data_IF_575555872589
#
_entry.id   IF_575555872589
#
_cell.length_a   1.000
_cell.length_b   1.000
_cell.length_c   1.000
_cell.angle_alpha   90.00
_cell.angle_beta   90.00
_cell.angle_gamma   90.00
#
_symmetry.space_group_name_H-M   'P 1'
#
loop_
_entity.id
_entity.type
_entity.pdbx_description
1 polymer ?
#
# COMPACT_ATOMS: atom_id res chain seq x y z
N UNK A 1 9.86 -5.03 -0.04
CA UNK A 1 10.97 -6.14 0.42
C UNK A 1 10.68 -6.15 1.57
N UNK A 2 10.49 -7.64 1.63
CA UNK A 2 10.18 -8.13 2.91
C UNK A 2 11.53 -8.30 4.13
N UNK A 3 11.21 -9.09 5.36
CA UNK A 3 12.27 -8.81 6.73
C UNK A 3 13.71 -9.51 6.26
N UNK A 4 13.42 -10.51 5.29
CA UNK A 4 14.87 -11.25 5.10
C UNK A 4 15.60 -10.69 3.75
N UNK A 5 14.69 -9.94 3.24
CA UNK A 5 15.75 -9.06 2.18
C UNK A 5 15.18 -8.96 0.58
N UNK A 6 14.35 -10.15 0.29
CA UNK A 6 13.74 -10.78 -0.97
C UNK A 6 13.39 -9.37 -1.13
N UNK A 7 13.37 -9.07 -2.38
CA UNK A 7 13.06 -8.28 -3.73
C UNK A 7 11.89 -8.88 -4.49
N UNK A 8 10.58 -7.96 -4.27
CA UNK A 8 9.41 -8.26 -5.03
C UNK A 8 10.00 -7.42 -6.33
N UNK A 9 9.84 -7.66 -7.68
CA UNK A 9 9.95 -6.61 -8.82
C UNK A 9 8.51 -6.82 -9.12
N UNK A 10 7.75 -6.61 -9.11
CA UNK A 10 6.43 -6.54 -9.72
C UNK A 10 6.05 -5.12 -9.53
N UNK A 11 6.20 -4.61 -8.94
CA UNK A 11 5.97 -2.86 -8.71
C UNK A 11 7.14 -2.32 -8.25
N UNK A 12 7.41 -0.97 -8.29
CA UNK A 12 8.24 0.17 -7.30
C UNK A 12 7.71 0.14 -6.40
N UNK A 13 8.74 0.01 -5.38
CA UNK A 13 8.25 0.54 -3.63
C UNK A 13 7.66 1.78 -3.94
N UNK A 14 6.75 2.52 -3.01
CA UNK A 14 6.00 3.71 -2.74
C UNK A 14 6.71 4.49 -2.48
N UNK A 15 8.12 3.86 -1.19
CA UNK A 15 8.99 5.01 -0.89
C UNK A 15 10.08 5.38 -2.07
N UNK A 16 9.97 5.47 -3.21
CA UNK A 16 10.89 6.05 -4.24
C UNK A 16 9.89 7.22 -4.64
N UNK A 17 8.33 7.42 -4.67
CA UNK A 17 7.46 8.16 -5.31
C UNK A 17 8.15 9.27 -5.95
N UNK A 18 9.19 9.85 -5.18
CA UNK A 18 9.35 11.32 -4.94
C UNK A 18 10.80 11.13 -4.91
N UNK A 19 11.47 10.08 -5.30
CA UNK A 19 12.98 10.13 -5.55
C UNK A 19 13.57 10.34 -6.81
N UNK A 20 14.26 11.05 -7.34
CA UNK A 20 14.56 11.53 -8.81
C UNK A 20 15.47 10.14 -9.16
N UNK A 21 15.45 8.97 -9.23
CA UNK A 21 16.35 8.16 -9.42
C UNK A 21 16.62 7.73 -10.77
N UNK A 22 14.99 7.58 -11.39
CA UNK A 22 15.07 7.28 -12.73
C UNK A 22 15.69 8.54 -14.29
N UNK A 23 16.62 8.28 -14.30
CA UNK A 23 17.30 9.12 -15.51
C UNK A 23 16.98 10.77 -15.27
N UNK A 24 16.87 11.26 -13.60
CA UNK A 24 16.22 12.63 -12.82
C UNK A 24 14.52 12.46 -12.74
N UNK A 25 14.27 11.91 -12.91
CA UNK A 25 12.80 11.96 -12.66
C UNK A 25 12.38 10.75 -11.20
N UNK A 26 11.47 11.16 -10.72
CA UNK A 26 10.34 10.05 -9.81
C UNK A 26 9.96 9.12 -10.10
N UNK A 27 9.30 8.60 -9.74
CA UNK A 27 8.43 7.53 -9.82
C UNK A 27 6.81 8.14 -10.37
N UNK A 28 6.26 8.91 -9.75
CA UNK A 28 5.04 9.70 -9.48
C UNK A 28 4.92 10.45 -10.89
N UNK A 29 6.44 11.18 -11.10
CA UNK A 29 6.40 12.05 -12.66
C UNK A 29 6.37 10.79 -13.85
N UNK A 30 6.91 9.51 -13.54
CA UNK A 30 7.05 8.63 -14.86
C UNK A 30 5.70 8.26 -14.69
N UNK A 31 4.72 8.38 -14.02
CA UNK A 31 3.42 7.45 -13.77
C UNK A 31 2.59 8.35 -14.48
N UNK A 32 2.77 10.00 -14.24
CA UNK A 32 2.39 11.63 -14.70
C UNK A 32 2.51 11.09 -16.24
N UNK A 33 4.01 10.93 -16.58
CA UNK A 33 4.16 10.94 -18.25
C UNK A 33 3.36 10.36 -18.81
N UNK A 34 3.68 8.75 -18.21
CA UNK A 34 2.79 7.78 -18.81
C UNK A 34 1.14 8.34 -19.22
N UNK A 35 0.42 8.72 -18.10
CA UNK A 35 -0.90 8.97 -18.38
C UNK A 35 -0.73 9.84 -19.01
N UNK A 36 -0.13 11.12 -19.49
CA UNK A 36 -0.03 12.46 -20.22
C UNK A 36 -0.06 11.71 -21.77
N UNK A 37 1.27 10.81 -22.10
CA UNK A 37 1.11 10.46 -23.15
C UNK A 37 -0.24 9.32 -23.93
N UNK A 38 -0.75 8.80 -22.84
CA UNK A 38 -1.98 7.86 -23.21
C UNK A 38 -3.01 8.95 -23.53
N UNK A 39 -3.58 9.86 -22.60
CA UNK A 39 -4.18 10.52 -23.51
C UNK A 39 -4.15 11.42 -24.74
N UNK A 40 -3.10 11.73 -24.48
CA UNK A 40 -2.69 12.75 -25.95
C UNK A 40 -3.21 11.65 -27.46
N UNK A 41 -2.64 10.14 -27.08
CA UNK A 41 -1.97 9.40 -27.79
C UNK A 41 -3.86 8.58 -28.14
N UNK A 42 -4.99 8.97 -26.71
CA UNK A 42 -5.86 8.17 -27.23
C UNK A 42 -6.85 8.71 -27.16
N UNK A 43 -7.08 10.24 -27.65
CA UNK A 43 -7.81 11.78 -27.64
C UNK A 43 -8.77 11.17 -28.26
N UNK A 44 -8.71 10.66 -29.35
CA UNK A 44 -10.03 10.01 -30.55
C UNK A 44 -11.24 8.76 -29.79
N UNK A 45 -10.65 8.35 -29.19
CA UNK A 45 -11.22 7.25 -27.89
C UNK A 45 -11.39 7.86 -27.00
N UNK A 46 -11.16 8.54 -26.31
CA UNK A 46 -11.75 9.68 -24.97
C UNK A 46 -12.78 10.65 -25.68
N UNK A 47 -12.48 11.50 -26.66
CA UNK A 47 -13.43 12.05 -27.17
C UNK A 47 -14.60 11.28 -27.69
N UNK A 48 -14.63 10.39 -28.36
CA UNK A 48 -15.75 9.22 -29.00
C UNK A 48 -16.99 8.74 -27.42
N UNK A 49 -16.12 8.83 -26.31
CA UNK A 49 -16.73 7.96 -24.99
C UNK A 49 -16.53 6.65 -25.08
N UNK A 50 -15.42 6.39 -26.36
CA UNK A 50 -15.38 4.58 -25.72
C UNK A 50 -14.74 4.53 -24.56
N UNK A 51 -13.75 5.19 -24.46
CA UNK A 51 -13.34 4.76 -22.64
C UNK A 51 -14.08 5.29 -21.81
N UNK A 52 -14.89 5.10 -21.04
CA UNK A 52 -15.62 5.51 -19.68
C UNK A 52 -14.82 5.51 -18.25
N UNK A 53 -13.95 4.94 -18.30
CA UNK A 53 -12.98 4.83 -17.59
C UNK A 53 -11.56 5.18 -17.55
N UNK A 54 -10.66 5.42 -16.29
CA UNK A 54 -9.49 4.69 -16.21
C UNK A 54 -9.24 4.26 -14.96
N UNK A 55 -8.55 3.03 -14.87
CA UNK A 55 -8.54 2.40 -13.52
C UNK A 55 -6.52 2.99 -13.59
N UNK A 56 -6.34 3.71 -12.43
CA UNK A 56 -5.22 3.60 -12.37
C UNK A 56 -4.79 2.80 -11.19
N UNK A 57 -3.61 2.57 -11.65
CA UNK A 57 -2.51 1.00 -11.14
C UNK A 57 -1.77 1.64 -9.74
N UNK A 58 -2.25 1.10 -8.52
CA UNK A 58 -1.44 1.36 -7.51
C UNK A 58 -0.51 0.70 -6.64
N UNK A 59 -0.10 -0.51 -7.30
CA UNK A 59 0.89 -1.48 -6.35
C UNK A 59 1.04 -2.74 -7.25
N UNK A 60 0.67 -4.14 -6.61
CA UNK A 60 0.97 -5.11 -7.17
C UNK A 60 -0.86 -5.51 -7.74
N UNK A 61 -0.57 -6.04 -9.00
CA UNK A 61 -1.85 -6.40 -9.81
C UNK A 61 -2.14 -5.22 -9.70
N UNK A 62 -2.09 -3.84 -9.96
CA UNK A 62 -2.67 -3.02 -9.53
C UNK A 62 -3.38 -2.32 -8.71
N UNK A 63 -3.47 -2.85 -7.57
CA UNK A 63 -4.08 -2.79 -6.37
C UNK A 63 -3.64 -1.70 -5.56
N UNK A 64 -4.21 -0.78 -4.47
CA UNK A 64 -3.74 -0.13 -3.42
C UNK A 64 -3.08 -1.34 -2.44
N UNK A 65 -1.86 -1.71 -2.62
CA UNK A 65 -1.78 -2.39 -0.96
C UNK A 65 -0.58 -3.07 -1.42
N UNK A 66 0.32 -3.50 -0.13
CA UNK A 66 1.84 -4.26 -0.22
C UNK A 66 1.65 -5.45 -1.23
N UNK A 67 3.06 -6.23 -1.75
CA UNK A 67 2.78 -7.41 -2.06
C UNK A 67 3.08 -8.24 -0.82
N UNK A 68 1.98 -8.49 0.20
CA UNK A 68 2.02 -9.33 0.96
C UNK A 68 1.88 -10.84 0.82
N UNK A 69 1.65 -11.22 0.23
CA UNK A 69 1.14 -12.75 -0.29
C UNK A 69 1.93 -12.97 -1.55
N UNK A 70 3.35 -12.69 -1.54
CA UNK A 70 3.39 -13.54 -3.24
C UNK A 70 3.87 -14.58 -3.06
N UNK A 71 3.00 -15.43 -4.15
CA UNK A 71 3.29 -16.89 -4.20
C UNK A 71 4.77 -17.13 -5.02
N UNK A 72 5.22 -16.00 -5.83
CA UNK A 72 6.93 -16.69 -6.05
C UNK A 72 7.52 -16.64 -4.85
N UNK A 73 7.56 -15.73 -3.54
CA UNK A 73 7.96 -16.13 -2.46
C UNK A 73 7.48 -17.29 -1.08
N UNK A 74 6.89 -18.18 -1.79
CA UNK A 74 6.53 -19.19 -1.33
C UNK A 74 5.08 -18.97 -0.51
N UNK A 75 4.51 -17.81 -0.55
CA UNK A 75 3.14 -17.80 0.13
C UNK A 75 2.31 -18.34 -0.29
N UNK A 76 1.15 -19.04 0.48
CA UNK A 76 0.18 -20.19 0.20
C UNK A 76 -0.54 -19.82 0.64
N UNK A 77 -2.34 -19.84 0.36
CA UNK A 77 -3.36 -19.31 1.47
C UNK A 77 -4.05 -20.45 2.38
N UNK A 78 -4.18 -20.07 3.28
CA UNK A 78 -4.80 -18.61 3.97
C UNK A 78 -3.79 -18.08 4.56
N UNK A 79 -2.24 -18.02 4.44
CA UNK A 79 -0.81 -17.49 5.25
C UNK A 79 -0.74 -16.13 6.03
N UNK A 80 -0.85 -15.71 6.38
CA UNK A 80 -0.89 -13.89 7.14
C UNK A 80 -0.23 -13.12 6.49
N UNK A 81 1.04 -13.90 5.63
CA UNK A 81 1.98 -12.78 4.53
C UNK A 81 3.05 -12.27 5.47
N UNK A 82 3.22 -11.43 4.96
CA UNK A 82 4.48 -10.54 5.47
C UNK A 82 4.43 -9.25 4.91
N UNK A 83 4.57 -7.56 6.13
CA UNK A 83 4.93 -6.43 6.01
C UNK A 83 6.47 -6.14 5.08
N UNK A 84 6.07 -5.34 4.21
CA UNK A 84 7.08 -4.82 3.07
C UNK A 84 7.42 -3.88 2.82
N UNK A 85 7.68 -3.75 4.23
CA UNK A 85 8.35 -2.06 4.77
C UNK A 85 10.05 -1.92 4.84
N UNK A 86 10.58 -3.52 4.44
CA UNK A 86 11.99 -3.62 4.61
C UNK A 86 13.30 -3.09 3.55
N UNK A 87 12.63 -2.00 2.79
CA UNK A 87 13.84 -1.39 1.63
C UNK A 87 14.06 -0.35 2.46
N UNK A 88 15.33 0.39 2.34
CA UNK A 88 16.40 1.24 2.98
C UNK A 88 15.47 2.83 2.95
N UNK A 89 14.49 2.85 2.16
CA UNK A 89 13.70 4.33 2.47
C UNK A 89 12.54 3.98 3.04
N UNK A 90 11.77 2.74 3.11
CA UNK A 90 10.36 2.88 3.68
C UNK A 90 10.88 2.79 5.13
N UNK A 91 12.49 2.25 5.51
CA UNK A 91 13.32 1.81 6.82
C UNK A 91 13.75 3.15 7.71
N UNK A 92 14.20 3.89 6.03
CA UNK A 92 14.80 5.28 6.84
C UNK A 92 13.64 6.46 7.23
N UNK A 93 12.51 6.38 6.85
CA UNK A 93 11.21 6.76 6.83
C UNK A 93 10.50 6.75 7.76
N UNK A 94 10.50 5.29 8.43
CA UNK A 94 10.38 5.16 9.80
C UNK A 94 10.83 5.33 11.10
N UNK A 95 12.17 5.07 10.65
CA UNK A 95 13.00 5.76 12.01
C UNK A 95 13.16 7.02 12.01
N UNK A 96 12.76 7.80 11.07
CA UNK A 96 13.23 9.26 11.53
C UNK A 96 11.53 9.60 12.18
N UNK A 97 10.30 8.80 11.63
CA UNK A 97 8.91 9.11 12.61
C UNK A 97 8.86 8.69 13.58
N UNK A 98 9.46 7.83 14.20
CA UNK A 98 9.48 7.04 15.57
C UNK A 98 10.65 7.82 16.40
N UNK A 99 11.46 8.82 15.33
CA UNK A 99 12.34 9.63 16.23
C UNK A 99 11.96 10.78 16.51
N UNK A 100 10.67 11.68 15.88
CA UNK A 100 10.26 12.57 15.70
C UNK A 100 8.64 12.70 17.22
N UNK A 101 8.54 11.45 17.36
CA UNK A 101 7.42 11.46 18.50
C UNK A 101 7.96 10.57 19.38
N UNK A 102 9.40 10.97 19.94
CA UNK A 102 9.97 10.88 20.76
C UNK A 102 10.51 8.79 21.35
N UNK A 103 10.16 8.36 20.11
CA UNK A 103 10.80 6.84 20.44
C UNK A 103 11.59 6.24 19.73
N UNK A 104 13.05 6.43 19.56
CA UNK A 104 13.54 6.13 18.69
C UNK A 104 14.42 4.40 18.99
N UNK A 105 13.66 4.20 20.07
CA UNK A 105 13.99 2.87 20.45
C UNK A 105 12.67 1.79 19.79
N UNK A 106 11.91 2.41 19.02
CA UNK A 106 11.23 1.21 18.45
C UNK A 106 11.73 0.97 17.18
N UNK A 107 11.26 0.07 16.46
CA UNK A 107 11.92 -0.64 14.95
C UNK A 107 10.53 -0.98 14.27
N UNK A 108 11.46 -1.74 13.40
CA UNK A 108 10.10 -2.56 12.36
C UNK A 108 9.89 -3.71 12.77
N UNK A 109 8.45 -4.30 12.44
CA UNK A 109 8.21 -5.79 13.49
C UNK A 109 9.01 -6.71 13.05
N UNK A 110 10.26 -7.30 14.16
CA UNK A 110 10.73 -8.75 14.27
C UNK A 110 9.74 -9.72 14.10
N UNK A 111 8.84 -9.62 15.01
CA UNK A 111 8.33 -10.76 15.47
C UNK A 111 6.60 -11.09 15.15
N UNK A 112 6.94 -10.60 13.58
CA UNK A 112 5.47 -11.09 12.86
C UNK A 112 5.21 -12.20 12.07
N UNK A 113 6.03 -13.32 12.02
CA UNK A 113 6.55 -14.69 11.99
C UNK A 113 6.73 -14.21 10.39
N UNK A 114 6.54 -15.61 9.65
CA UNK A 114 6.39 -15.79 7.87
C UNK A 114 4.91 -16.01 7.20
N UNK A 115 5.53 -15.70 6.16
CA UNK A 115 4.45 -15.70 5.07
C UNK A 115 3.08 -16.73 5.33
N UNK A 116 3.37 -17.98 5.54
CA UNK A 116 2.37 -19.05 5.90
C UNK A 116 1.78 -19.50 7.44
N UNK A 117 2.51 -18.58 8.37
CA UNK A 117 2.21 -18.44 9.97
C UNK A 117 0.62 -18.24 9.76
N UNK A 118 0.41 -18.84 10.79
CA UNK A 118 -1.43 -18.33 11.63
C UNK A 118 -1.16 -17.37 12.48
N UNK A 119 -2.02 -16.23 12.89
CA UNK A 119 -1.91 -15.20 13.77
C UNK A 119 -1.10 -15.79 15.05
N UNK A 120 -2.10 -16.67 15.71
CA UNK A 120 -1.46 -17.05 16.88
C UNK A 120 -0.39 -17.66 17.18
N UNK A 121 0.50 -18.38 15.98
CA UNK A 121 1.94 -18.54 16.25
C UNK A 121 2.79 -17.38 16.17
N UNK A 122 2.32 -16.14 16.30
CA UNK A 122 2.76 -14.68 15.87
C UNK A 122 3.10 -13.94 17.40
N UNK A 123 3.92 -13.38 17.56
CA UNK A 123 4.00 -12.51 18.88
C UNK A 123 3.22 -10.62 18.27
N UNK A 124 3.59 -10.87 17.16
CA UNK A 124 2.82 -9.85 16.68
C UNK A 124 1.40 -9.55 16.49
N UNK A 125 0.64 -11.29 16.28
CA UNK A 125 -0.85 -11.10 16.19
C UNK A 125 -1.36 -11.63 17.13
N UNK A 126 -0.51 -12.39 17.75
CA UNK A 126 -1.38 -13.14 19.18
C UNK A 126 -2.52 -12.05 19.76
N UNK A 127 -3.58 -13.17 19.67
CA UNK A 127 -4.96 -12.63 20.36
C UNK A 127 -4.76 -11.27 21.93
N UNK A 128 -4.05 -12.23 22.46
CA UNK A 128 -4.25 -11.31 24.01
C UNK A 128 -3.48 -10.17 24.49
N UNK A 129 -2.17 -10.25 23.89
CA UNK A 129 -0.97 -9.43 24.33
C UNK A 129 0.41 -8.83 22.73
N UNK A 130 -0.37 -9.56 21.64
CA UNK A 130 0.29 -9.27 20.56
C UNK A 130 0.77 -7.61 20.24
N UNK A 131 1.62 -7.47 19.99
CA UNK A 131 2.14 -6.07 19.48
C UNK A 131 1.53 -5.24 18.57
N UNK A 132 0.65 -5.88 18.10
CA UNK A 132 -0.17 -4.87 17.26
C UNK A 132 -1.59 -4.33 18.19
N UNK A 133 -1.49 -4.96 19.36
CA UNK A 133 -2.33 -3.89 20.73
C UNK A 133 -1.78 -2.89 21.23
N UNK A 134 -0.65 -3.07 21.06
CA UNK A 134 0.64 -1.92 21.83
C UNK A 134 1.02 -0.70 21.07
N UNK A 135 0.82 0.31 21.88
CA UNK A 135 1.29 1.57 20.88
C UNK A 135 2.52 1.56 19.96
N UNK A 136 3.42 0.56 20.27
CA UNK A 136 4.53 0.87 18.87
C UNK A 136 4.01 0.37 17.83
N UNK A 137 3.01 -1.16 17.53
CA UNK A 137 2.02 -1.68 17.42
C UNK A 137 1.25 -1.01 16.03
N UNK A 138 0.27 0.10 17.60
CA UNK A 138 -0.49 0.84 16.73
C UNK A 138 -0.05 1.82 15.49
N UNK A 139 1.06 2.43 16.52
CA UNK A 139 1.89 3.10 15.45
C UNK A 139 2.69 2.87 14.37
N UNK A 140 3.29 1.73 14.78
CA UNK A 140 3.67 0.93 13.03
C UNK A 140 2.32 0.83 12.08
N UNK A 141 1.28 0.48 12.53
CA UNK A 141 0.12 -0.30 11.48
C UNK A 141 -0.60 1.11 11.26
N UNK A 142 -0.16 2.02 11.93
CA UNK A 142 -1.15 3.19 11.27
C UNK A 142 0.15 4.44 10.37
N UNK A 143 1.39 4.36 10.50
CA UNK A 143 2.44 4.65 9.76
C UNK A 143 2.61 3.76 8.23
N UNK A 144 2.43 2.59 8.69
CA UNK A 144 2.52 1.80 7.36
C UNK A 144 0.74 1.57 6.52
N UNK A 145 -0.17 1.73 6.94
CA UNK A 145 -1.36 1.96 6.19
C UNK A 145 -1.39 3.41 6.02
N UNK A 146 -1.15 4.40 6.63
CA UNK A 146 -1.02 5.48 5.79
C UNK A 146 -0.18 5.68 4.48
N UNK A 147 1.05 5.07 4.37
CA UNK A 147 2.32 5.16 3.24
C UNK A 147 1.35 4.50 2.05
N UNK A 148 0.03 3.83 1.93
CA UNK A 148 -0.82 3.54 1.01
C UNK A 148 -1.67 4.82 0.64
N UNK A 149 -2.54 5.59 1.81
CA UNK A 149 -3.01 6.53 1.57
C UNK A 149 -2.50 7.34 0.84
N UNK A 150 -1.11 8.08 1.26
CA UNK A 150 -0.21 9.25 0.50
C UNK A 150 0.08 9.08 -0.81
N UNK A 151 0.22 7.49 -0.96
CA UNK A 151 0.84 6.60 -2.37
C UNK A 151 -0.21 7.16 -3.45
N UNK A 152 -1.98 6.83 -3.03
CA UNK A 152 -2.79 6.80 -3.88
C UNK A 152 -3.35 8.46 -3.84
N UNK A 153 -3.62 9.42 -2.64
CA UNK A 153 -4.03 10.17 -3.39
C UNK A 153 -2.79 11.46 -3.75
N UNK A 154 -1.62 11.04 -4.08
CA UNK A 154 -0.17 11.92 -5.11
C UNK A 154 -0.65 11.44 -6.21
N UNK A 155 -1.23 9.84 -6.81
CA UNK A 155 -1.01 9.30 -7.93
C UNK A 155 -2.04 9.64 -8.61
N UNK A 156 -3.42 9.94 -7.56
CA UNK A 156 -4.49 9.64 -8.31
C UNK A 156 -5.02 11.58 -8.39
N UNK A 157 -3.90 12.82 -8.28
CA UNK A 157 -3.95 13.99 -7.74
C UNK A 157 -3.18 13.82 -9.48
N UNK A 158 -2.20 13.71 -9.74
CA UNK A 158 -1.61 13.59 -10.90
C UNK A 158 -2.53 12.63 -12.06
N UNK A 159 -2.96 12.07 -11.97
CA UNK A 159 -4.16 11.46 -12.66
C UNK A 159 -5.23 12.81 -13.37
N UNK A 160 -5.74 13.23 -12.07
CA UNK A 160 -6.51 13.80 -12.26
C UNK A 160 -6.22 15.48 -13.13
N UNK A 161 -5.15 15.68 -13.05
CA UNK A 161 -4.53 16.89 -13.43
C UNK A 161 -4.63 16.52 -15.10
N UNK A 162 -3.67 15.26 -15.48
CA UNK A 162 -3.74 14.83 -16.52
C UNK A 162 -5.31 14.65 -17.26
N UNK A 163 -6.43 13.74 -16.87
CA UNK A 163 -7.16 13.59 -17.56
C UNK A 163 -8.54 14.75 -17.18
N UNK A 164 -8.03 15.97 -16.86
CA UNK A 164 -9.23 17.03 -16.54
C UNK A 164 -10.05 17.67 -17.88
N UNK A 165 -11.11 17.20 -17.76
CA UNK A 165 -12.00 18.06 -19.00
C UNK A 165 -11.98 16.40 -19.77
N UNK A 166 -11.56 15.38 -19.33
CA UNK A 166 -12.44 14.14 -20.18
C UNK A 166 -13.41 14.07 -19.47
N UNK A 167 -14.33 13.03 -20.24
CA UNK A 167 -15.71 12.83 -19.99
C UNK A 167 -15.28 10.94 -19.40
N UNK A 168 -14.94 11.02 -18.61
CA UNK A 168 -14.28 9.97 -18.04
C UNK A 168 -14.26 9.39 -16.53
N UNK A 169 -14.29 8.34 -15.50
CA UNK A 169 -14.09 8.21 -14.42
C UNK A 169 -12.75 8.01 -14.08
N UNK A 170 -12.24 8.65 -12.97
CA UNK A 170 -10.76 7.53 -12.33
C UNK A 170 -11.43 6.30 -11.29
N UNK A 171 -10.69 5.67 -11.36
CA UNK A 171 -10.90 4.42 -10.72
C UNK A 171 -9.72 3.86 -9.93
N UNK A 172 -9.56 3.68 -8.74
CA UNK A 172 -8.46 2.39 -8.49
C UNK A 172 -9.20 1.12 -7.94
N UNK A 173 -7.99 0.13 -7.31
CA UNK A 173 -8.34 -1.11 -6.93
C UNK A 173 -8.12 -1.17 -5.43
N UNK A 174 -8.85 -1.69 -5.04
CA UNK A 174 -8.84 -2.25 -3.41
C UNK A 174 -9.13 -3.82 -3.12
N UNK A 175 -7.78 -4.58 -3.10
CA UNK A 175 -8.14 -5.86 -2.93
C UNK A 175 -8.34 -6.34 -1.59
N UNK A 176 -9.38 -7.51 -2.26
CA UNK A 176 -10.23 -8.65 -1.24
C UNK A 176 -9.59 -9.02 -0.39
N UNK A 177 -9.08 -8.77 0.82
CA UNK A 177 -8.54 -9.77 2.10
C UNK A 177 -9.32 -10.25 2.52
N UNK A 178 -9.87 -11.72 2.41
CA UNK A 178 -11.01 -12.04 3.43
C UNK A 178 -10.58 -13.28 4.18
N UNK A 179 -9.30 -13.61 4.06
CA UNK A 179 -8.68 -14.33 5.10
C UNK A 179 -8.53 -13.95 6.20
N UNK A 180 -8.21 -14.70 7.57
CA UNK A 180 -7.91 -13.50 8.76
C UNK A 180 -9.13 -12.95 8.77
N UNK A 181 -10.10 -12.04 8.36
CA UNK A 181 -11.36 -11.19 8.66
C UNK A 181 -11.90 -11.42 9.70
N UNK A 182 -12.10 -13.37 9.98
CA UNK A 182 -12.74 -13.65 11.01
C UNK A 182 -12.29 -13.81 12.78
N UNK A 183 -10.92 -13.30 12.39
CA UNK A 183 -9.63 -13.37 13.57
C UNK A 183 -9.82 -11.83 14.38
N UNK A 184 -9.42 -11.70 15.32
CA UNK A 184 -9.41 -10.51 16.31
C UNK A 184 -8.19 -9.66 14.86
N UNK A 185 -7.17 -10.13 14.90
CA UNK A 185 -6.00 -9.30 14.41
C UNK A 185 -6.19 -8.92 12.94
N UNK A 186 -7.06 -9.56 12.16
CA UNK A 186 -7.17 -9.32 10.85
C UNK A 186 -5.90 -9.49 9.95
N UNK A 187 -5.20 -10.28 10.76
CA UNK A 187 -3.57 -10.47 10.24
C UNK A 187 -3.21 -9.84 8.75
N UNK A 188 -3.84 -10.76 8.20
CA UNK A 188 -3.90 -10.79 6.35
C UNK A 188 -3.95 -9.51 6.10
N UNK A 189 -4.94 -8.62 6.35
CA UNK A 189 -5.77 -7.12 6.14
C UNK A 189 -4.39 -6.53 6.77
N UNK A 190 -4.06 -6.34 7.66
CA UNK A 190 -2.82 -5.38 7.96
C UNK A 190 -1.75 -5.41 7.34
N UNK A 191 -1.05 -7.01 7.30
CA UNK A 191 0.29 -7.25 6.33
C UNK A 191 0.18 -6.89 4.87
N UNK A 192 -1.29 -6.48 4.28
CA UNK A 192 -1.07 -5.86 3.21
C UNK A 192 -1.43 -4.39 3.33
N UNK A 193 -1.56 -3.89 4.18
CA UNK A 193 -1.61 -2.35 4.68
C UNK A 193 -3.11 -1.58 4.70
N UNK A 194 -3.92 -2.64 4.76
CA UNK A 194 -5.43 -2.28 4.87
C UNK A 194 -5.44 -2.40 6.95
N UNK A 195 -5.35 -1.19 7.59
CA UNK A 195 -5.12 -0.91 9.31
C UNK A 195 -6.78 -1.48 9.03
N UNK A 196 -7.57 -2.68 9.22
CA UNK A 196 -8.70 -2.83 9.76
C UNK A 196 -8.66 -4.00 10.68
N UNK A 197 -9.68 -3.53 12.33
CA UNK A 197 -9.72 -3.98 12.89
C UNK A 197 -11.57 -4.63 13.04
N UNK A 198 -12.07 -5.18 14.22
CA UNK A 198 -13.60 -4.51 14.50
C UNK A 198 -13.75 -3.69 15.55
N UNK A 199 -13.15 -2.42 15.20
CA UNK A 199 -13.37 -1.36 16.61
C UNK A 199 -12.64 -0.13 15.22
N UNK A 200 -11.96 -0.85 14.39
CA UNK A 200 -11.36 0.25 13.26
C UNK A 200 -11.35 0.06 11.55
N UNK A 201 -12.37 1.23 11.31
CA UNK A 201 -12.73 0.67 9.99
C UNK A 201 -11.20 1.26 9.12
N UNK A 202 -10.96 0.21 8.53
CA UNK A 202 -9.52 0.59 7.39
C UNK A 202 -9.90 0.69 5.92
N UNK A 203 -10.84 0.50 5.38
CA UNK A 203 -11.46 0.74 3.95
C UNK A 203 -12.09 2.63 3.93
N UNK A 204 -12.78 2.45 4.76
CA UNK A 204 -13.42 4.05 5.17
C UNK A 204 -12.30 4.87 4.77
N UNK A 205 -11.21 5.38 5.55
CA UNK A 205 -9.75 6.01 5.48
C UNK A 205 -9.85 5.90 3.47
N UNK A 206 -9.29 4.80 3.31
CA UNK A 206 -9.46 4.59 1.24
C UNK A 206 -10.84 5.48 0.67
N UNK A 207 -12.14 5.39 0.84
CA UNK A 207 -12.94 5.71 0.61
C UNK A 207 -12.99 7.21 0.69
N UNK A 208 -12.79 7.61 1.76
CA UNK A 208 -12.09 9.01 1.64
C UNK A 208 -11.10 9.92 1.20
N UNK A 209 -10.30 9.23 1.13
CA UNK A 209 -9.10 9.42 0.28
C UNK A 209 -9.36 9.92 -1.15
N UNK A 210 -10.34 8.28 -1.75
CA UNK A 210 -10.68 8.24 -2.99
C UNK A 210 -11.84 9.37 -3.25
N UNK A 211 -12.70 10.04 -2.92
CA UNK A 211 -13.90 11.28 -2.52
C UNK A 211 -13.31 12.10 -3.06
N UNK A 212 -12.02 12.80 -2.70
CA UNK A 212 -11.17 13.79 -3.10
C UNK A 212 -10.86 13.86 -4.68
N UNK A 213 -11.18 12.96 -5.37
CA UNK A 213 -10.66 12.74 -6.85
C UNK A 213 -11.95 12.14 -7.85
N UNK A 214 -12.64 12.28 -7.56
CA UNK A 214 -14.66 12.19 -8.19
C UNK A 214 -14.99 11.07 -8.57
#
# INVERSE_FOLDING_TARGET
TNKIGNRNTECLSLSVDNLSLFKGRTAVEMYRDYMKSFRENMEDFISSGVIIDIEVGLGPAGELRYPSYSETQGWVFPGIGEFQCYDKYLRSDYEEEVRRIGHPEWKLPENAGEYNNIPEETGFFEYSNGTYLKEEGKFFLSWYSRKLLVHGDQILDEANKVFLGCKLKLAAKVSGIHWWYKSESHAAELMAGYYNLENRDGYRAIAKMMRRHH
#
